data_IF_403806855375
#
_entry.id   IF_403806855375
#
_cell.length_a   1.000
_cell.length_b   1.000
_cell.length_c   1.000
_cell.angle_alpha   90.00
_cell.angle_beta   90.00
_cell.angle_gamma   90.00
#
_symmetry.space_group_name_H-M   'P 1'
#
loop_
_entity.id
_entity.type
_entity.pdbx_description
1 polymer ?
#
# COMPACT_ATOMS: atom_id res chain seq x y z
N UNK A 1 -5.67 -55.91 17.10
CA UNK A 1 -6.25 -54.12 17.35
C UNK A 1 -5.01 -53.49 17.54
N UNK A 2 -4.11 -52.30 17.56
CA UNK A 2 -3.39 -51.65 17.77
C UNK A 2 -2.70 -50.73 17.05
N UNK A 3 -2.21 -50.75 15.59
CA UNK A 3 -1.31 -50.78 14.89
C UNK A 3 -2.19 -49.73 13.54
N UNK A 4 -3.07 -49.88 13.49
CA UNK A 4 -4.29 -49.20 12.22
C UNK A 4 -4.63 -47.64 12.38
N UNK A 5 -4.53 -47.14 13.67
CA UNK A 5 -4.47 -46.33 14.58
C UNK A 5 -3.49 -44.76 14.04
N UNK A 6 -2.23 -44.99 13.75
CA UNK A 6 -0.94 -44.61 13.64
C UNK A 6 -1.06 -44.00 12.38
N UNK A 7 -1.28 -44.66 11.51
CA UNK A 7 -1.65 -43.86 9.95
C UNK A 7 -2.01 -42.83 9.50
N UNK A 8 -3.40 -42.90 10.50
CA UNK A 8 -4.39 -41.47 9.96
C UNK A 8 -3.78 -40.15 10.42
N UNK A 9 -2.47 -40.12 11.26
CA UNK A 9 -2.32 -38.84 11.51
C UNK A 9 -1.16 -38.03 11.19
N UNK A 10 -0.70 -39.34 9.67
CA UNK A 10 0.29 -38.49 8.66
C UNK A 10 -0.06 -37.76 7.56
N UNK A 11 -1.26 -38.14 7.29
CA UNK A 11 -2.08 -37.55 6.29
C UNK A 11 -2.71 -35.73 6.47
N UNK A 12 -2.13 -35.27 7.92
CA UNK A 12 -2.56 -34.03 7.69
C UNK A 12 -1.37 -32.84 7.32
N UNK A 13 -0.78 -32.76 6.03
CA UNK A 13 -0.07 -32.26 5.65
C UNK A 13 -0.30 -30.20 6.07
N UNK A 14 0.87 -29.89 6.64
CA UNK A 14 0.38 -28.87 7.25
C UNK A 14 0.01 -27.69 6.19
N UNK A 15 -1.40 -27.89 6.45
CA UNK A 15 -1.78 -26.38 5.35
C UNK A 15 -1.56 -24.92 6.60
N UNK A 16 0.26 -24.91 6.00
CA UNK A 16 0.88 -23.47 6.13
C UNK A 16 -0.08 -22.67 5.12
N UNK A 17 -0.74 -21.89 5.59
CA UNK A 17 -1.32 -20.78 4.47
C UNK A 17 -0.43 -20.08 3.59
N UNK A 18 -0.46 -20.72 2.81
CA UNK A 18 0.70 -19.32 1.86
C UNK A 18 0.10 -17.96 2.09
N UNK A 19 1.68 -17.23 2.71
CA UNK A 19 0.91 -16.08 2.28
C UNK A 19 0.59 -15.16 1.06
N UNK A 20 -0.50 -14.50 0.89
CA UNK A 20 -0.20 -14.22 -0.47
C UNK A 20 0.84 -12.99 -0.81
N UNK A 21 1.81 -13.08 -1.37
CA UNK A 21 2.64 -11.64 -1.21
C UNK A 21 2.33 -10.58 -2.45
N UNK A 22 1.14 -11.03 -3.29
CA UNK A 22 0.49 -10.04 -4.11
C UNK A 22 -0.69 -9.79 -3.28
N UNK A 23 -1.46 -9.72 -2.26
CA UNK A 23 -2.86 -9.50 -1.54
C UNK A 23 -2.84 -8.41 -2.04
N UNK A 24 -3.82 -7.93 -3.05
CA UNK A 24 -4.45 -6.54 -3.20
C UNK A 24 -5.74 -6.19 -2.78
N UNK A 25 -6.36 -7.02 -1.80
CA UNK A 25 -7.57 -6.80 -1.20
C UNK A 25 -7.89 -4.88 -0.87
N UNK A 26 -6.65 -4.72 -0.43
CA UNK A 26 -7.03 -3.35 0.43
C UNK A 26 -7.18 -2.14 -1.02
N UNK A 27 -6.42 -2.14 -2.41
CA UNK A 27 -7.07 -1.79 -3.14
C UNK A 27 -8.43 -1.91 -4.24
N UNK A 28 -9.17 -3.07 -3.36
CA UNK A 28 -10.54 -2.91 -4.13
C UNK A 28 -11.46 -3.11 -2.88
N UNK A 29 -11.23 -2.07 -1.69
CA UNK A 29 -11.71 -1.91 -0.12
C UNK A 29 -12.72 -0.74 -0.58
N UNK A 30 -13.79 -0.73 -0.17
CA UNK A 30 -15.04 0.21 -0.82
C UNK A 30 -14.40 1.38 0.47
N UNK A 31 -13.80 1.15 1.42
CA UNK A 31 -13.76 2.03 2.35
C UNK A 31 -12.65 2.51 2.10
N UNK A 32 -11.29 2.11 1.31
CA UNK A 32 -9.93 3.05 1.47
C UNK A 32 -10.73 3.92 0.35
N UNK A 33 -11.06 3.37 -1.16
CA UNK A 33 -11.59 3.99 -2.37
C UNK A 33 -12.52 5.55 -1.85
N UNK A 34 -12.99 5.24 -0.73
CA UNK A 34 -14.11 6.31 -0.41
C UNK A 34 -12.96 7.20 0.61
N UNK A 35 -11.85 7.04 0.95
CA UNK A 35 -10.94 7.95 1.56
C UNK A 35 -10.16 8.45 0.49
N UNK A 36 -10.00 8.18 -0.75
CA UNK A 36 -9.45 8.47 -1.63
C UNK A 36 -10.36 9.63 -1.94
N UNK A 37 -11.31 9.10 -2.77
CA UNK A 37 -12.43 10.34 -3.28
C UNK A 37 -12.60 11.43 -2.21
N UNK A 38 -12.66 11.64 -0.99
CA UNK A 38 -12.99 12.14 0.06
C UNK A 38 -11.93 13.40 0.09
N UNK A 39 -10.53 12.50 0.06
CA UNK A 39 -9.45 13.61 0.07
C UNK A 39 -9.44 14.40 -1.16
N UNK A 40 -9.85 13.83 -2.26
CA UNK A 40 -9.73 14.64 -3.66
C UNK A 40 -10.55 15.70 -3.47
N UNK A 41 -12.33 15.45 -2.88
CA UNK A 41 -12.96 16.18 -3.02
C UNK A 41 -13.08 17.50 -2.12
N UNK A 42 -12.08 17.14 -0.90
CA UNK A 42 -11.96 18.33 -0.23
C UNK A 42 -10.39 19.46 -0.71
N UNK A 43 -9.89 18.60 -1.77
CA UNK A 43 -8.53 19.33 -2.35
C UNK A 43 -8.53 19.31 -3.56
N UNK A 44 -9.32 19.83 -4.44
CA UNK A 44 -9.68 19.99 -5.38
C UNK A 44 -8.88 20.63 -6.22
N UNK A 45 -8.06 21.28 -5.68
CA UNK A 45 -6.87 21.97 -6.25
C UNK A 45 -5.31 21.48 -6.67
N UNK A 46 -5.42 20.49 -4.88
CA UNK A 46 -4.01 19.78 -4.96
C UNK A 46 -3.30 18.47 -6.12
N UNK A 47 -2.40 18.87 -6.59
CA UNK A 47 -1.53 18.36 -7.63
C UNK A 47 -1.13 17.16 -6.44
N UNK A 48 -0.53 17.55 -5.46
CA UNK A 48 -0.03 16.99 -4.72
C UNK A 48 -0.95 15.28 -4.09
N UNK A 49 -2.13 15.92 -3.60
CA UNK A 49 -3.38 14.55 -3.55
C UNK A 49 -3.46 13.74 -4.84
N UNK A 50 -3.70 14.81 -5.76
CA UNK A 50 -3.79 13.75 -6.74
C UNK A 50 -2.83 13.26 -7.29
N UNK A 51 -1.48 13.61 -7.32
CA UNK A 51 -0.45 12.76 -7.42
C UNK A 51 -0.24 11.63 -6.66
N UNK A 52 -0.55 11.17 -5.20
CA UNK A 52 -0.37 10.24 -4.33
C UNK A 52 -1.89 9.52 -4.73
N UNK A 53 -2.71 9.81 -5.00
CA UNK A 53 -3.58 8.69 -5.19
C UNK A 53 -3.57 7.84 -6.60
N UNK A 54 -2.74 8.74 -7.71
CA UNK A 54 -2.18 8.29 -9.19
C UNK A 54 -1.38 7.34 -9.17
N UNK A 55 -0.45 7.28 -8.00
CA UNK A 55 0.59 6.51 -7.73
C UNK A 55 -0.11 5.30 -6.66
N UNK A 56 -0.91 5.57 -6.12
CA UNK A 56 -1.66 4.57 -5.30
C UNK A 56 -2.41 3.48 -6.43
N UNK A 57 -3.20 3.99 -7.33
CA UNK A 57 -3.50 3.30 -8.35
C UNK A 57 -2.83 2.36 -8.91
N UNK A 58 -2.00 3.48 -9.44
CA UNK A 58 -0.68 2.90 -10.07
C UNK A 58 0.06 0.92 -9.66
N UNK A 59 0.42 1.46 -7.89
CA UNK A 59 1.20 0.41 -7.78
C UNK A 59 0.29 -0.90 -7.71
N UNK A 60 -1.20 -0.43 -6.95
CA UNK A 60 -2.18 -1.24 -7.21
C UNK A 60 -2.15 -2.14 -8.30
N UNK A 61 -2.02 -1.84 -9.74
CA UNK A 61 -2.09 -2.46 -10.98
C UNK A 61 -0.95 -3.48 -10.91
N UNK A 62 0.35 -2.60 -10.19
CA UNK A 62 1.82 -3.52 -10.36
C UNK A 62 1.20 -4.77 -9.71
N UNK A 63 0.78 -5.03 -8.07
CA UNK A 63 0.31 -5.37 -6.86
C UNK A 63 -0.50 -6.75 -8.25
N UNK A 64 -1.52 -5.90 -8.75
CA UNK A 64 -2.41 -7.60 -9.36
C UNK A 64 -1.78 -8.16 -10.44
N UNK A 65 -0.56 -7.16 -11.25
CA UNK A 65 -0.03 -8.14 -12.04
C UNK A 65 0.97 -8.44 -11.64
N UNK A 66 0.92 -8.94 -10.44
CA UNK A 66 2.28 -9.86 -10.39
C UNK A 66 4.02 -9.29 -10.65
N UNK A 67 3.49 -7.60 -10.83
CA UNK A 67 5.11 -7.27 -10.89
C UNK A 67 6.04 -6.49 -9.98
N UNK A 68 5.04 -6.67 -8.23
CA UNK A 68 5.26 -6.02 -7.32
C UNK A 68 4.11 -6.91 -5.98
N UNK A 69 5.24 -6.95 -5.34
CA UNK A 69 4.55 -7.70 -3.92
C UNK A 69 3.81 -6.78 -3.34
N UNK A 70 3.16 -7.11 -2.40
CA UNK A 70 1.88 -5.43 -1.68
C UNK A 70 2.90 -5.34 -0.92
N UNK A 71 3.93 -5.75 -0.15
CA UNK A 71 4.85 -4.92 0.83
C UNK A 71 6.11 -4.04 -0.11
N UNK A 72 6.65 -4.26 -1.44
CA UNK A 72 7.29 -3.40 -2.31
C UNK A 72 6.30 -2.41 -2.58
N UNK A 73 4.85 -2.80 -2.93
CA UNK A 73 4.32 -1.20 -3.43
C UNK A 73 4.00 -0.08 -2.15
N UNK A 74 4.10 -0.92 -0.97
CA UNK A 74 3.61 -0.10 0.01
C UNK A 74 4.80 0.41 1.02
N UNK A 75 5.87 -0.11 0.56
CA UNK A 75 7.20 0.62 1.14
C UNK A 75 7.27 1.77 0.06
N UNK A 76 7.23 1.63 -1.46
CA UNK A 76 7.28 2.57 -2.48
C UNK A 76 6.58 3.85 -2.12
N UNK A 77 5.19 3.52 -2.09
CA UNK A 77 3.90 4.40 -1.55
C UNK A 77 4.46 5.30 -0.42
N UNK A 78 5.20 4.37 0.91
CA UNK A 78 5.55 5.35 2.02
C UNK A 78 6.47 6.07 1.67
N UNK A 79 7.55 5.52 1.13
CA UNK A 79 9.06 6.36 1.07
C UNK A 79 8.99 7.56 0.43
N UNK A 80 7.92 7.49 -0.96
CA UNK A 80 7.64 8.95 -1.59
C UNK A 80 6.66 9.60 -0.73
N UNK A 81 5.53 9.33 -0.18
CA UNK A 81 4.61 10.67 0.65
C UNK A 81 5.60 11.05 1.53
N UNK A 82 6.69 10.08 2.25
CA UNK A 82 7.89 10.84 3.54
C UNK A 82 8.05 11.95 3.03
N UNK A 83 8.89 11.83 1.67
CA UNK A 83 9.73 13.07 0.86
C UNK A 83 8.94 14.06 0.53
N UNK A 84 7.78 13.94 -0.01
CA UNK A 84 6.71 14.99 -0.29
C UNK A 84 6.66 15.53 1.03
N UNK A 85 6.68 14.94 2.81
CA UNK A 85 5.90 15.50 3.99
C UNK A 85 7.39 16.53 3.92
N UNK A 86 8.42 15.73 3.89
CA UNK A 86 10.18 16.45 4.12
C UNK A 86 10.36 17.82 3.02
N UNK A 87 9.63 17.78 2.15
CA UNK A 87 9.73 19.16 1.23
C UNK A 87 9.09 20.04 1.66
N UNK A 88 7.91 19.45 2.26
CA UNK A 88 6.80 20.92 2.41
C UNK A 88 7.95 21.47 3.81
N UNK A 89 7.97 20.61 4.88
CA UNK A 89 8.97 21.33 5.94
C UNK A 89 10.09 21.88 5.89
N UNK A 90 10.85 21.72 4.56
CA UNK A 90 11.98 22.38 4.45
C UNK A 90 11.45 23.65 3.75
N UNK A 91 10.18 23.88 2.75
CA UNK A 91 9.79 24.61 2.01
C UNK A 91 9.12 25.92 3.29
N UNK A 92 8.50 25.31 4.71
CA UNK A 92 7.85 26.11 5.13
C UNK A 92 9.31 27.04 6.14
N UNK A 93 10.25 26.05 6.14
CA UNK A 93 11.24 26.50 7.30
C UNK A 93 12.58 27.30 7.04
N UNK A 94 12.17 28.07 5.22
CA UNK A 94 12.88 28.65 4.68
C UNK A 94 12.29 29.95 4.72
N UNK A 95 11.96 30.87 5.08
CA UNK A 95 11.63 32.56 5.72
C UNK A 95 12.33 33.21 4.49
N UNK A 96 11.64 33.83 3.37
CA UNK A 96 11.67 34.76 2.82
C UNK A 96 12.74 36.12 3.43
N UNK A 97 14.13 35.67 2.78
CA UNK A 97 15.36 36.09 2.25
C UNK A 97 15.77 36.28 1.20
N UNK A 98 14.77 36.80 0.36
CA UNK A 98 15.20 37.20 -1.04
C UNK A 98 13.92 37.90 -2.05
N UNK A 99 13.45 38.57 -0.41
CA UNK A 99 12.35 39.79 -0.96
C UNK A 99 13.93 41.05 0.01
N UNK A 100 15.01 41.61 -0.70
CA UNK A 100 15.42 42.49 -0.63
C UNK A 100 15.93 43.63 -1.52
#
# INVERSE_FOLDING_TARGET
MKMTLLMVCLLFPLYAGAVDKYDNKFCKDPVELQKWDNMLAENPDSDIVAALHAMWIGLCVKVEAHNLTTERANKIFEDFRWGIIESIKAQKEKPEKEAT
#
